data_IF_024812599349
#
_entry.id   IF_024812599349
#
_cell.length_a   1.000
_cell.length_b   1.000
_cell.length_c   1.000
_cell.angle_alpha   90.00
_cell.angle_beta   90.00
_cell.angle_gamma   90.00
#
_symmetry.space_group_name_H-M   'P 1'
#
loop_
_entity.id
_entity.type
_entity.pdbx_description
1 polymer ?
#
# COMPACT_ATOMS: atom_id res chain seq x y z
N UNK A 1 2.44 2.13 5.31
CA UNK A 1 3.34 2.59 6.21
C UNK A 1 3.72 1.45 6.77
N UNK A 2 4.73 1.49 7.47
CA UNK A 2 5.73 0.68 8.32
C UNK A 2 5.28 1.31 9.93
N UNK A 3 5.15 0.34 11.23
CA UNK A 3 5.49 0.97 12.18
C UNK A 3 6.65 0.76 12.82
N UNK A 4 7.43 1.71 13.58
CA UNK A 4 8.57 1.96 14.03
C UNK A 4 8.63 2.05 15.50
N UNK A 5 7.74 2.67 16.04
CA UNK A 5 7.02 2.77 17.54
C UNK A 5 5.83 3.14 17.53
N UNK A 6 5.19 2.71 18.63
CA UNK A 6 3.50 3.18 19.43
C UNK A 6 3.45 3.21 20.54
N UNK A 7 2.47 3.94 21.22
CA UNK A 7 1.88 3.79 22.35
C UNK A 7 0.06 3.44 22.44
N UNK A 8 0.02 2.86 21.26
CA UNK A 8 -1.47 2.16 21.23
C UNK A 8 -2.05 2.83 20.59
N UNK A 9 -2.00 4.21 20.98
CA UNK A 9 -2.88 5.20 20.34
C UNK A 9 -2.60 5.76 19.05
N UNK A 10 -1.14 6.23 18.78
CA UNK A 10 -0.63 6.81 18.25
C UNK A 10 1.06 6.11 17.96
N UNK A 11 1.21 5.89 16.02
CA UNK A 11 2.01 5.32 15.88
C UNK A 11 3.41 6.26 15.09
N UNK A 12 4.81 6.54 15.10
CA UNK A 12 5.15 6.71 14.39
C UNK A 12 5.44 6.11 13.20
N UNK A 13 5.22 6.29 12.10
CA UNK A 13 5.31 5.12 10.73
C UNK A 13 6.10 5.55 9.54
N UNK A 14 7.09 4.56 9.28
CA UNK A 14 7.77 4.97 7.81
C UNK A 14 7.18 4.73 6.78
N UNK A 15 7.56 5.13 5.26
CA UNK A 15 7.42 4.85 3.91
C UNK A 15 8.30 5.36 3.38
N UNK A 16 9.20 4.77 2.46
CA UNK A 16 10.35 5.30 2.03
C UNK A 16 11.39 6.40 2.86
N UNK A 17 11.57 7.28 2.31
CA UNK A 17 11.87 8.86 3.29
C UNK A 17 11.09 9.19 4.14
N UNK A 18 9.39 9.37 4.12
CA UNK A 18 8.82 9.93 4.92
C UNK A 18 8.59 9.53 6.01
N UNK A 19 8.86 10.17 7.13
CA UNK A 19 8.02 9.54 8.80
C UNK A 19 7.04 10.07 8.85
N UNK A 20 5.97 10.07 9.57
CA UNK A 20 4.71 10.33 9.96
C UNK A 20 4.18 9.74 11.21
N UNK A 21 3.41 10.69 12.28
CA UNK A 21 3.06 10.08 13.22
C UNK A 21 1.71 9.97 12.28
N UNK A 22 0.78 8.51 12.75
CA UNK A 22 -0.48 8.37 12.62
C UNK A 22 -1.21 7.75 13.88
N UNK A 23 -2.44 7.92 14.08
CA UNK A 23 -3.36 7.62 14.83
C UNK A 23 -3.74 6.24 14.33
N UNK A 24 -3.49 5.73 15.80
CA UNK A 24 -4.03 3.96 15.17
C UNK A 24 -4.90 3.48 16.03
N UNK A 25 -5.94 4.10 16.48
CA UNK A 25 -6.85 3.78 17.46
C UNK A 25 -7.87 2.96 16.82
N UNK A 26 -8.28 3.05 15.39
CA UNK A 26 -9.22 2.32 14.90
C UNK A 26 -8.43 0.72 14.65
N UNK A 27 -7.50 0.12 14.99
CA UNK A 27 -6.95 -1.15 14.92
C UNK A 27 -6.73 -1.80 16.41
N UNK A 28 -6.63 -2.87 16.55
CA UNK A 28 -6.11 -3.67 17.88
C UNK A 28 -4.84 -4.82 16.98
N UNK A 29 -4.21 -4.89 18.18
CA UNK A 29 -2.47 -5.67 17.94
C UNK A 29 -1.96 -4.95 16.87
N UNK A 30 -1.83 -3.88 16.93
CA UNK A 30 -0.62 -2.67 16.36
C UNK A 30 0.52 -3.01 17.22
N UNK A 31 1.78 -3.06 16.72
CA UNK A 31 2.97 -3.67 16.97
C UNK A 31 4.18 -2.61 15.92
N UNK A 32 4.92 -2.27 16.30
CA UNK A 32 6.28 -2.30 15.77
C UNK A 32 6.52 -3.40 14.77
N UNK A 33 7.25 -3.28 13.60
CA UNK A 33 7.16 -3.73 12.33
C UNK A 33 5.65 -3.98 11.56
N UNK A 34 4.52 -3.23 12.41
CA UNK A 34 3.44 -4.02 11.38
C UNK A 34 3.30 -3.08 10.39
N UNK A 35 2.30 -3.44 9.08
CA UNK A 35 2.31 -2.58 8.46
C UNK A 35 0.71 -2.36 8.43
N UNK A 36 0.91 -0.83 7.76
CA UNK A 36 -1.01 -0.41 7.67
C UNK A 36 -0.85 0.35 7.10
N UNK A 37 -2.35 0.07 6.22
CA UNK A 37 -2.86 1.38 5.25
C UNK A 37 -3.61 2.32 5.65
N UNK A 38 -2.52 3.90 5.17
CA UNK A 38 -3.26 4.96 6.12
C UNK A 38 -3.97 5.83 5.15
N UNK A 39 -5.47 6.55 5.88
CA UNK A 39 -6.02 7.26 4.97
C UNK A 39 -6.23 8.49 6.26
N UNK A 40 -5.62 10.04 5.39
CA UNK A 40 -5.75 10.73 6.41
C UNK A 40 -4.82 10.86 7.94
N UNK A 41 -3.94 10.74 7.85
CA UNK A 41 -3.26 10.36 8.93
C UNK A 41 -3.80 9.58 9.50
N UNK A 42 -4.86 8.30 9.13
CA UNK A 42 -5.27 7.49 10.24
C UNK A 42 -5.00 6.03 9.44
N UNK A 43 -4.20 4.93 10.31
CA UNK A 43 -4.35 3.62 10.07
C UNK A 43 -5.97 2.84 9.87
N UNK A 44 -6.48 2.50 8.60
CA UNK A 44 -7.53 2.08 8.50
C UNK A 44 -7.55 0.51 8.71
N UNK A 45 -6.37 -0.12 8.25
CA UNK A 45 -6.18 -1.34 8.09
C UNK A 45 -4.79 -1.85 8.22
N UNK A 46 -4.53 -3.35 9.30
CA UNK A 46 -3.24 -4.22 8.91
C UNK A 46 -2.93 -4.94 7.53
N UNK A 47 -2.45 -4.27 7.56
CA UNK A 47 -1.29 -5.10 6.11
C UNK A 47 -0.64 -6.70 6.15
N UNK A 48 -0.79 -7.65 5.35
CA UNK A 48 0.36 -8.39 5.34
C UNK A 48 1.18 -8.45 4.85
N UNK A 49 2.51 -9.00 4.33
CA UNK A 49 3.91 -8.64 4.15
C UNK A 49 3.32 -8.35 2.15
N UNK A 50 2.84 -9.57 1.80
CA UNK A 50 2.38 -9.58 0.21
C UNK A 50 1.60 -8.39 -0.33
N UNK A 51 0.33 -8.04 0.56
CA UNK A 51 -0.74 -6.86 0.15
C UNK A 51 0.62 -5.62 0.09
N UNK A 52 0.91 -5.72 1.65
CA UNK A 52 1.55 -4.27 1.21
C UNK A 52 2.73 -4.24 0.33
N UNK A 53 3.64 -5.15 -0.39
CA UNK A 53 4.33 -5.34 -1.06
C UNK A 53 3.97 -4.98 -2.80
N UNK A 54 2.65 -5.75 -2.73
CA UNK A 54 1.79 -4.94 -3.69
C UNK A 54 1.12 -4.13 -3.87
N UNK A 55 0.93 -3.60 -3.01
CA UNK A 55 0.45 -1.91 -2.54
C UNK A 55 2.00 -0.79 -3.32
N UNK A 56 2.70 -1.30 -3.04
CA UNK A 56 4.16 -0.58 -2.61
C UNK A 56 4.51 -0.62 -4.71
N UNK A 57 4.83 -1.75 -5.33
CA UNK A 57 4.78 -1.95 -6.70
C UNK A 57 3.94 -1.00 -7.32
N UNK A 58 2.71 -1.25 -6.95
CA UNK A 58 1.50 -0.75 -8.30
C UNK A 58 1.55 0.73 -7.63
N UNK A 59 2.54 1.42 -6.52
CA UNK A 59 2.45 3.31 -6.15
C UNK A 59 4.14 3.05 -7.41
N UNK A 60 5.23 2.23 -7.29
CA UNK A 60 6.03 2.76 -8.14
C UNK A 60 5.78 2.63 -9.25
N UNK A 61 4.95 1.06 -10.14
CA UNK A 61 4.24 1.33 -11.30
C UNK A 61 3.82 3.03 -11.77
N UNK A 62 2.50 3.02 -10.86
CA UNK A 62 2.25 4.19 -11.34
C UNK A 62 2.98 5.57 -11.72
N UNK A 63 3.85 5.85 -10.50
CA UNK A 63 4.92 6.50 -10.71
C UNK A 63 5.90 7.06 -12.00
N UNK A 64 5.84 5.36 -12.28
CA UNK A 64 6.80 5.10 -13.88
C UNK A 64 5.77 5.83 -15.15
N UNK A 65 5.01 5.00 -14.95
CA UNK A 65 3.90 5.76 -15.75
C UNK A 65 3.70 7.30 -16.13
N UNK A 66 3.35 7.96 -14.92
CA UNK A 66 3.14 9.08 -14.75
C UNK A 66 4.18 9.86 -15.64
N UNK A 67 6.03 9.60 -15.11
CA UNK A 67 6.71 9.58 -15.81
C UNK A 67 7.12 9.44 -17.21
N UNK A 68 6.40 8.85 -18.23
CA UNK A 68 6.36 8.15 -19.03
C UNK A 68 7.20 7.19 -19.42
N UNK A 69 7.58 6.48 -18.44
CA UNK A 69 8.65 5.27 -18.02
C UNK A 69 7.46 3.98 -18.47
N UNK A 70 8.06 2.84 -18.98
CA UNK A 70 7.41 1.61 -18.75
C UNK A 70 6.97 0.86 -17.45
N UNK A 71 5.70 0.48 -17.59
CA UNK A 71 5.36 0.23 -16.02
C UNK A 71 4.88 -1.11 -16.09
N UNK A 72 5.27 -1.97 -17.35
CA UNK A 72 5.18 -3.18 -17.53
C UNK A 72 6.05 -4.66 -16.26
N UNK A 73 7.14 -4.02 -15.80
CA UNK A 73 7.70 -5.10 -14.52
C UNK A 73 6.85 -4.65 -13.28
N UNK A 74 6.17 -3.57 -12.86
CA UNK A 74 5.49 -3.92 -11.78
C UNK A 74 4.31 -4.59 -11.86
N UNK A 75 3.27 -4.73 -13.30
CA UNK A 75 2.09 -5.26 -13.83
C UNK A 75 2.21 -6.98 -14.58
N UNK A 76 3.42 -7.54 -13.81
CA UNK A 76 3.98 -8.46 -14.75
C UNK A 76 2.75 -9.65 -15.09
N UNK A 77 1.77 -9.81 -14.88
CA UNK A 77 0.91 -10.65 -14.20
C UNK A 77 -0.61 -10.28 -15.11
N UNK A 78 -0.61 -8.94 -15.71
CA UNK A 78 -1.33 -8.55 -16.70
C UNK A 78 -0.64 -8.34 -18.24
N UNK A 79 0.32 -8.37 -18.30
CA UNK A 79 1.06 -8.50 -19.69
C UNK A 79 0.89 -9.75 -20.15
N UNK A 80 0.21 -9.42 -21.60
CA UNK A 80 -0.16 -10.62 -22.17
C UNK A 80 -1.88 -11.51 -22.01
N UNK A 81 -2.40 -10.62 -20.94
CA UNK A 81 -3.82 -11.32 -20.47
C UNK A 81 -4.60 -10.07 -20.49
N UNK A 82 -5.60 -10.23 -22.03
CA UNK A 82 -6.50 -8.76 -21.88
C UNK A 82 -7.93 -9.97 -21.60
N UNK A 83 -8.15 -8.59 -19.93
CA UNK A 83 -9.35 -8.91 -19.47
C UNK A 83 -10.55 -9.03 -20.32
N UNK A 84 -11.52 -10.26 -19.94
CA UNK A 84 -12.50 -10.60 -20.92
C UNK A 84 -13.70 -9.52 -19.88
N UNK A 85 -14.97 -9.08 -20.98
CA UNK A 85 -15.57 -7.99 -21.30
C UNK A 85 -17.02 -8.76 -20.44
N UNK A 86 -17.43 -8.78 -19.56
CA UNK A 86 -18.73 -9.43 -18.91
C UNK A 86 -20.15 -9.50 -20.34
N UNK A 87 -20.59 -10.65 -19.48
CA UNK A 87 -21.50 -10.79 -21.03
C UNK A 87 -22.68 -9.41 -21.63
N UNK A 88 -23.01 -8.51 -20.02
CA UNK A 88 -23.65 -7.52 -20.41
C UNK A 88 -22.95 -6.17 -20.47
N UNK A 89 -21.05 -6.11 -21.32
CA UNK A 89 -20.83 -5.11 -21.45
C UNK A 89 -20.22 -5.70 -23.60
N UNK A 90 -20.73 -6.90 -23.82
CA UNK A 90 -20.34 -7.71 -24.72
C UNK A 90 -20.99 -7.24 -26.50
#
# INVERSE_FOLDING_TARGET
MTIVETDGVTALCEYGNEQRRISVVLLADVRAGAKVLVHIDSAVRLLDENEARLICKALDGLEASLNGQSCDRFFADLIGHEPQLPEHLR
#
